data_IF_296186573799
#
_entry.id   IF_296186573799
#
_cell.length_a   1.000
_cell.length_b   1.000
_cell.length_c   1.000
_cell.angle_alpha   90.00
_cell.angle_beta   90.00
_cell.angle_gamma   90.00
#
_symmetry.space_group_name_H-M   'P 1'
#
loop_
_entity.id
_entity.type
_entity.pdbx_description
1 polymer ?
#
# COMPACT_ATOMS: atom_id res chain seq x y z
N UNK A 1 27.40 -1.91 -16.51
CA UNK A 1 27.59 -0.15 -16.84
C UNK A 1 26.21 0.50 -15.55
N UNK A 2 25.62 0.08 -15.21
CA UNK A 2 24.58 0.79 -14.10
C UNK A 2 25.34 1.06 -12.73
N UNK A 3 26.14 0.41 -12.23
CA UNK A 3 26.70 0.49 -10.81
C UNK A 3 27.37 1.93 -10.72
N UNK A 4 28.21 2.39 -11.68
CA UNK A 4 28.34 3.82 -11.64
C UNK A 4 27.44 5.21 -11.39
N UNK A 5 26.82 5.35 -11.75
CA UNK A 5 25.78 6.23 -11.97
C UNK A 5 24.91 6.38 -10.48
N UNK A 6 24.64 5.70 -9.13
CA UNK A 6 24.57 5.58 -8.47
C UNK A 6 25.24 5.86 -6.91
N UNK A 7 26.48 6.03 -7.55
CA UNK A 7 27.86 6.18 -6.40
C UNK A 7 28.29 7.39 -6.31
N UNK A 8 27.47 8.29 -7.22
CA UNK A 8 27.41 9.94 -6.74
C UNK A 8 26.80 10.54 -6.39
N UNK A 9 25.67 9.95 -5.83
CA UNK A 9 24.45 9.85 -4.93
C UNK A 9 24.26 9.62 -3.63
N UNK A 10 25.53 9.75 -2.87
CA UNK A 10 25.70 8.95 -1.46
C UNK A 10 24.82 10.41 -1.21
N UNK A 11 24.06 9.72 0.06
CA UNK A 11 23.53 10.88 0.56
C UNK A 11 24.28 11.91 1.93
N UNK A 12 23.93 13.27 1.43
CA UNK A 12 24.07 13.82 2.81
C UNK A 12 23.93 13.41 4.12
N UNK A 13 24.69 14.10 4.64
CA UNK A 13 24.57 13.29 6.34
C UNK A 13 23.15 14.07 6.62
N UNK A 14 22.55 12.81 6.99
CA UNK A 14 21.00 12.95 7.90
C UNK A 14 20.63 14.05 8.19
N UNK A 15 19.64 14.66 8.39
CA UNK A 15 19.12 15.57 9.33
C UNK A 15 19.53 15.15 10.41
N UNK A 16 19.84 16.27 11.87
CA UNK A 16 20.04 15.44 13.17
C UNK A 16 18.67 14.90 13.93
N UNK A 17 17.49 15.34 13.54
CA UNK A 17 16.11 14.12 14.10
C UNK A 17 16.28 13.10 13.24
N UNK A 18 16.98 12.58 12.12
CA UNK A 18 17.04 11.53 11.42
C UNK A 18 18.12 10.58 11.82
N UNK A 19 18.90 10.89 13.03
CA UNK A 19 20.09 10.44 13.58
C UNK A 19 19.63 9.47 14.92
N UNK A 20 20.24 8.30 15.48
CA UNK A 20 20.73 7.49 16.50
C UNK A 20 21.11 8.50 17.58
N UNK A 21 20.59 8.89 18.66
CA UNK A 21 21.12 9.60 20.34
C UNK A 21 22.23 8.87 20.53
N UNK A 22 21.90 7.66 20.93
CA UNK A 22 23.01 6.19 21.50
C UNK A 22 24.03 5.69 20.48
N UNK A 23 24.97 5.25 21.34
CA UNK A 23 25.95 4.26 21.00
C UNK A 23 25.57 3.15 19.60
N UNK A 24 25.11 3.27 18.60
CA UNK A 24 24.89 2.40 17.45
C UNK A 24 26.28 1.51 17.11
N UNK A 25 27.39 2.10 17.36
CA UNK A 25 28.65 1.84 16.63
C UNK A 25 28.99 0.51 16.94
N UNK A 26 28.08 -0.31 18.10
CA UNK A 26 28.71 -1.99 18.47
C UNK A 26 27.89 -2.80 18.29
N UNK A 27 26.38 -2.95 17.73
CA UNK A 27 25.68 -3.55 18.02
C UNK A 27 24.94 -3.95 16.54
N UNK A 28 25.64 -4.59 16.27
CA UNK A 28 25.40 -5.58 14.99
C UNK A 28 24.27 -6.58 14.59
N UNK A 29 23.97 -6.65 16.02
CA UNK A 29 22.13 -7.10 16.23
C UNK A 29 21.32 -6.32 15.67
N UNK A 30 21.39 -5.00 16.37
CA UNK A 30 20.11 -3.84 15.94
C UNK A 30 20.12 -3.54 14.83
N UNK A 31 21.26 -3.33 13.79
CA UNK A 31 21.26 -3.09 12.62
C UNK A 31 20.54 -4.16 11.77
N UNK A 32 20.90 -5.80 11.67
CA UNK A 32 20.14 -6.74 11.31
C UNK A 32 18.91 -6.94 12.17
N UNK A 33 18.51 -6.68 13.25
CA UNK A 33 17.07 -6.62 13.75
C UNK A 33 16.00 -5.53 13.14
N UNK A 34 16.56 -4.33 12.88
CA UNK A 34 16.17 -2.99 12.53
C UNK A 34 15.91 -3.62 10.98
N UNK A 35 16.49 -4.03 10.07
CA UNK A 35 16.27 -4.11 8.84
C UNK A 35 15.35 -5.34 8.62
N UNK A 36 15.35 -6.46 9.35
CA UNK A 36 14.94 -7.84 9.69
C UNK A 36 13.47 -7.10 9.62
N UNK A 37 12.72 -6.41 10.58
CA UNK A 37 11.34 -5.85 10.87
C UNK A 37 10.89 -5.00 9.81
N UNK A 38 11.86 -3.99 9.24
CA UNK A 38 11.27 -3.81 8.00
C UNK A 38 10.80 -4.41 6.63
N UNK A 39 11.99 -5.69 7.06
CA UNK A 39 11.83 -6.06 5.54
C UNK A 39 10.11 -7.35 6.09
N UNK A 40 9.72 -7.59 7.44
CA UNK A 40 8.69 -8.55 7.73
C UNK A 40 7.29 -7.26 7.17
N UNK A 41 7.42 -6.06 8.11
CA UNK A 41 6.87 -5.05 7.86
C UNK A 41 5.86 -4.46 6.02
N UNK A 42 6.87 -5.14 5.50
CA UNK A 42 6.82 -4.79 4.06
C UNK A 42 6.47 -5.99 3.38
N UNK A 43 6.65 -7.12 4.18
CA UNK A 43 5.81 -8.27 3.93
C UNK A 43 4.56 -8.45 4.22
N UNK A 44 4.18 -8.21 5.01
CA UNK A 44 2.95 -7.74 5.76
C UNK A 44 2.21 -7.25 5.00
N UNK A 45 2.56 -5.99 4.61
CA UNK A 45 1.57 -4.91 3.82
C UNK A 45 1.85 -5.55 2.07
N UNK A 46 2.07 -6.17 1.71
CA UNK A 46 2.18 -6.82 0.40
C UNK A 46 1.06 -8.54 0.79
N UNK A 47 1.65 -8.85 1.16
CA UNK A 47 0.85 -9.61 1.58
C UNK A 47 -1.12 -9.32 1.80
N UNK A 48 -1.31 -8.37 2.59
CA UNK A 48 -2.72 -7.50 3.13
C UNK A 48 -3.23 -7.39 1.27
N UNK A 49 -1.85 -6.67 0.64
CA UNK A 49 -2.43 -6.26 -0.65
C UNK A 49 -2.77 -6.65 -1.72
N UNK A 50 -2.28 -8.17 -1.83
CA UNK A 50 -2.25 -9.32 -2.36
C UNK A 50 -3.87 -10.06 -2.14
N UNK A 51 -3.83 -10.48 -1.10
CA UNK A 51 -5.40 -10.61 -0.54
C UNK A 51 -6.46 -9.88 -0.17
N UNK A 52 -6.04 -8.80 -0.66
CA UNK A 52 -7.44 -7.64 -0.54
C UNK A 52 -7.56 -7.66 -2.21
N UNK A 53 -6.49 -7.41 -3.22
CA UNK A 53 -6.83 -7.31 -4.50
C UNK A 53 -7.56 -8.63 -5.07
N UNK A 54 -7.23 -9.82 -4.67
CA UNK A 54 -7.53 -10.95 -5.04
C UNK A 54 -9.16 -11.41 -4.48
N UNK A 55 -9.14 -10.89 -3.46
CA UNK A 55 -10.65 -10.56 -3.17
C UNK A 55 -11.99 -9.78 -4.50
N UNK A 56 -11.28 -8.23 -4.31
CA UNK A 56 -11.43 -7.63 -5.08
C UNK A 56 -11.92 -7.88 -6.24
N UNK A 57 -11.13 -8.69 -7.40
CA UNK A 57 -11.02 -9.37 -8.50
C UNK A 57 -11.62 -10.31 -8.84
N UNK A 58 -11.57 -11.26 -7.87
CA UNK A 58 -11.96 -12.78 -7.48
C UNK A 58 -14.00 -12.67 -7.55
N UNK A 59 -14.52 -11.91 -6.70
CA UNK A 59 -16.15 -11.98 -6.09
C UNK A 59 -17.09 -10.99 -7.84
N UNK A 60 -16.24 -9.92 -7.99
CA UNK A 60 -16.92 -9.90 -9.24
C UNK A 60 -16.81 -10.91 -10.39
N UNK A 61 -15.74 -11.49 -10.66
CA UNK A 61 -15.09 -12.00 -11.71
C UNK A 61 -15.83 -13.49 -11.64
N UNK A 62 -16.69 -14.23 -10.31
CA UNK A 62 -17.49 -15.11 -10.09
C UNK A 62 -18.99 -14.89 -10.11
N UNK A 63 -19.33 -13.57 -10.15
CA UNK A 63 -20.48 -12.88 -10.28
C UNK A 63 -20.86 -12.92 -11.71
N UNK A 64 -20.02 -11.97 -12.43
CA UNK A 64 -20.11 -12.24 -13.96
C UNK A 64 -20.35 -13.39 -14.88
N UNK A 65 -19.20 -14.35 -14.35
CA UNK A 65 -19.00 -15.91 -14.86
C UNK A 65 -20.60 -16.64 -14.65
N UNK A 66 -20.82 -17.01 -13.56
CA UNK A 66 -22.28 -16.78 -12.91
C UNK A 66 -23.60 -16.42 -13.72
N UNK A 67 -23.29 -14.92 -13.81
CA UNK A 67 -24.56 -14.22 -14.45
C UNK A 67 -24.35 -14.76 -16.09
N UNK A 68 -23.06 -14.51 -17.03
CA UNK A 68 -22.67 -15.61 -18.05
C UNK A 68 -23.52 -16.20 -19.01
N UNK A 69 -23.31 -17.76 -17.60
CA UNK A 69 -23.82 -19.29 -17.74
C UNK A 69 -25.39 -18.81 -17.67
N UNK A 70 -25.94 -18.44 -16.90
CA UNK A 70 -27.57 -18.28 -16.91
C UNK A 70 -28.19 -18.00 -18.04
N UNK A 71 -27.22 -16.89 -19.04
CA UNK A 71 -27.86 -16.73 -20.07
C UNK A 71 -27.76 -17.92 -21.52
N UNK A 72 -26.74 -18.81 -20.76
CA UNK A 72 -26.50 -19.57 -21.97
C UNK A 72 -27.13 -21.46 -21.47
N UNK A 73 -27.59 -20.65 -20.81
CA UNK A 73 -28.28 -22.32 -19.81
C UNK A 73 -29.79 -21.89 -19.31
N UNK A 74 -31.16 -22.26 -20.04
CA UNK A 74 -31.87 -22.08 -19.52
C UNK A 74 -31.97 -23.13 -18.21
N UNK A 75 -32.47 -22.09 -16.88
CA UNK A 75 -33.17 -22.94 -15.70
C UNK A 75 -34.63 -22.35 -15.73
N UNK A 76 -35.19 -23.48 -15.60
CA UNK A 76 -37.12 -23.52 -15.73
C UNK A 76 -37.29 -23.48 -14.75
N UNK A 77 -37.14 -23.36 -13.54
CA UNK A 77 -37.22 -22.81 -12.54
C UNK A 77 -36.85 -21.81 -11.32
N UNK A 78 -35.86 -21.08 -12.32
CA UNK A 78 -35.32 -20.13 -11.59
C UNK A 78 -34.98 -18.99 -11.89
N UNK A 79 -36.15 -17.45 -11.62
CA UNK A 79 -36.14 -16.43 -12.18
C UNK A 79 -35.10 -15.66 -12.13
N UNK A 80 -34.45 -15.41 -13.56
CA UNK A 80 -33.45 -14.83 -13.92
C UNK A 80 -32.74 -13.58 -13.37
N UNK A 81 -34.25 -12.50 -12.58
CA UNK A 81 -34.34 -11.63 -12.27
C UNK A 81 -33.94 -11.34 -10.98
N UNK A 82 -33.97 -12.48 -10.44
CA UNK A 82 -33.27 -12.71 -8.46
C UNK A 82 -31.76 -12.79 -8.89
N UNK A 83 -31.34 -13.39 -9.81
CA UNK A 83 -29.95 -13.33 -9.79
C UNK A 83 -29.42 -11.94 -10.51
N UNK A 84 -29.77 -11.97 -10.83
CA UNK A 84 -29.57 -10.22 -11.38
C UNK A 84 -29.64 -8.85 -10.13
N UNK A 85 -30.36 -9.18 -9.40
CA UNK A 85 -30.80 -8.61 -8.16
C UNK A 85 -29.46 -8.83 -6.72
N UNK A 86 -29.63 -10.40 -6.75
CA UNK A 86 -28.40 -10.48 -5.73
C UNK A 86 -27.13 -10.29 -6.61
N UNK A 87 -26.79 -10.43 -7.34
CA UNK A 87 -25.29 -10.06 -8.37
C UNK A 87 -25.51 -8.37 -7.86
N UNK A 88 -26.24 -7.80 -8.31
CA UNK A 88 -26.14 -6.23 -8.19
C UNK A 88 -25.89 -5.77 -6.63
N UNK A 89 -26.97 -6.75 -5.79
CA UNK A 89 -26.49 -6.36 -3.77
C UNK A 89 -25.09 -6.27 -3.75
N UNK A 90 -24.60 -7.39 -4.20
CA UNK A 90 -23.56 -7.83 -4.10
C UNK A 90 -22.13 -6.82 -4.74
N UNK A 91 -22.78 -6.74 -5.71
CA UNK A 91 -21.31 -5.76 -6.64
C UNK A 91 -21.40 -4.36 -5.88
N UNK A 92 -22.75 -3.66 -5.65
CA UNK A 92 -22.52 -2.47 -4.10
C UNK A 92 -22.15 -2.82 -2.99
N UNK A 93 -22.40 -3.72 -2.50
CA UNK A 93 -21.92 -4.17 -0.86
C UNK A 93 -20.30 -4.33 -0.97
N UNK A 94 -19.73 -4.19 -1.78
CA UNK A 94 -18.41 -4.33 -2.07
C UNK A 94 -17.65 -2.58 -2.28
N UNK A 95 -18.55 -1.54 -2.29
CA UNK A 95 -18.21 -0.46 -1.42
C UNK A 95 -17.94 -0.27 -0.61
N UNK A 96 -18.42 -0.57 0.43
CA UNK A 96 -18.13 -0.41 1.90
C UNK A 96 -16.96 -1.21 2.31
N UNK A 97 -17.23 -2.29 2.05
CA UNK A 97 -15.79 -3.14 2.22
C UNK A 97 -14.67 -3.00 0.97
N UNK A 98 -14.32 -1.96 0.12
CA UNK A 98 -13.37 -1.23 -0.26
C UNK A 98 -12.93 -0.69 0.34
N UNK A 99 -14.21 0.62 1.33
CA UNK A 99 -13.40 2.00 1.70
C UNK A 99 -12.46 1.18 3.36
N UNK A 100 -13.41 0.00 3.88
CA UNK A 100 -12.50 -0.14 4.82
C UNK A 100 -11.00 -1.30 4.42
N UNK A 101 -11.17 -1.91 3.47
CA UNK A 101 -10.15 -2.52 2.76
C UNK A 101 -8.92 -1.64 2.68
N UNK A 102 -9.27 -0.29 1.86
CA UNK A 102 -8.32 0.97 1.92
C UNK A 102 -7.39 1.93 3.13
N UNK A 103 -8.29 1.71 4.71
CA UNK A 103 -8.00 1.83 5.80
C UNK A 103 -7.20 0.73 6.02
N UNK A 104 -7.40 -0.60 6.29
CA UNK A 104 -6.57 -1.56 6.72
C UNK A 104 -5.02 -1.48 6.03
N UNK A 105 -5.36 -1.34 4.59
CA UNK A 105 -3.74 -1.28 3.63
C UNK A 105 -3.21 0.00 4.07
N UNK A 106 -3.61 0.99 4.82
CA UNK A 106 -2.78 2.50 5.08
C UNK A 106 -2.41 1.74 5.91
N UNK A 107 -3.20 1.13 7.09
CA UNK A 107 -2.34 1.21 8.64
C UNK A 107 -1.08 0.19 8.50
N UNK A 108 -1.16 -1.24 7.19
CA UNK A 108 -0.08 -1.80 7.19
C UNK A 108 1.09 -1.32 6.36
N UNK A 109 0.82 -0.08 5.50
CA UNK A 109 1.50 0.73 5.08
C UNK A 109 2.13 1.73 6.02
N UNK A 110 1.73 2.15 7.04
CA UNK A 110 2.26 3.28 8.27
C UNK A 110 2.74 2.18 8.89
N UNK A 111 2.88 0.92 9.41
CA UNK A 111 3.81 0.42 10.44
C UNK A 111 4.86 0.37 9.03
N UNK A 112 5.32 -0.40 7.88
CA UNK A 112 6.28 -0.42 7.17
C UNK A 112 7.17 1.01 7.04
N UNK A 113 6.64 1.71 7.01
CA UNK A 113 7.13 3.63 6.48
C UNK A 113 7.82 3.31 7.97
N UNK A 114 6.88 3.19 9.05
CA UNK A 114 7.76 3.31 10.82
C UNK A 114 8.88 2.48 10.70
N UNK A 115 9.13 1.05 10.37
CA UNK A 115 9.90 0.07 10.51
C UNK A 115 11.09 0.90 9.19
N UNK A 116 10.92 1.58 8.10
CA UNK A 116 12.01 2.14 7.44
C UNK A 116 12.69 3.02 8.27
N UNK A 117 11.45 4.12 8.82
CA UNK A 117 12.20 5.32 8.92
C UNK A 117 13.21 4.93 10.57
N UNK A 118 12.84 3.86 11.62
CA UNK A 118 13.58 3.72 12.15
C UNK A 118 15.01 3.04 11.50
N UNK A 119 14.72 1.50 10.21
CA UNK A 119 15.95 0.81 10.35
C UNK A 119 16.70 2.38 9.34
N UNK A 120 16.64 3.49 9.07
CA UNK A 120 16.83 4.52 8.64
C UNK A 120 17.69 5.30 9.25
N UNK A 121 16.90 5.56 10.80
CA UNK A 121 17.86 5.92 11.86
C UNK A 121 18.85 5.10 12.89
N UNK A 122 18.67 3.48 12.43
CA UNK A 122 19.70 2.81 13.18
C UNK A 122 21.31 2.53 12.08
N UNK A 123 20.54 2.74 10.78
CA UNK A 123 22.09 2.80 9.92
C UNK A 123 22.74 4.04 9.46
N UNK A 124 21.95 4.60 9.96
CA UNK A 124 22.30 6.45 9.21
C UNK A 124 23.26 6.79 10.38
N UNK A 125 22.93 5.96 11.54
CA UNK A 125 24.10 6.54 13.00
C UNK A 125 25.62 5.60 13.04
N UNK A 126 25.55 4.67 12.24
CA UNK A 126 26.87 4.18 12.00
C UNK A 126 27.94 4.98 10.75
N UNK A 127 29.08 4.45 11.39
CA UNK A 127 30.27 5.55 10.32
C UNK A 127 30.32 4.64 8.98
N UNK A 128 30.20 3.32 8.57
CA UNK A 128 30.29 2.68 7.65
C UNK A 128 29.43 3.07 6.81
N UNK A 129 29.97 3.37 5.24
CA UNK A 129 28.89 3.98 3.93
C UNK A 129 28.43 2.97 3.96
N UNK A 130 28.60 1.75 3.78
CA UNK A 130 27.89 0.02 3.01
C UNK A 130 26.62 0.35 3.75
N UNK A 131 26.87 0.78 4.81
CA UNK A 131 25.17 0.27 5.72
C UNK A 131 24.18 1.76 5.43
N UNK A 132 25.35 2.75 5.25
CA UNK A 132 23.98 3.98 4.13
C UNK A 132 23.61 3.68 3.08
N UNK A 133 24.85 3.18 2.40
CA UNK A 133 23.85 2.47 0.51
C UNK A 133 22.85 1.88 0.03
N UNK A 134 22.00 1.39 1.14
CA UNK A 134 20.91 0.89 0.68
C UNK A 134 20.06 1.78 -0.18
N UNK A 135 19.03 1.33 -1.57
CA UNK A 135 18.76 2.50 -1.97
C UNK A 135 17.25 3.27 -1.30
N UNK A 136 16.86 2.02 -0.72
CA UNK A 136 15.53 2.27 0.14
C UNK A 136 15.67 3.37 1.33
N UNK A 137 16.88 3.46 2.11
CA UNK A 137 17.99 3.95 3.20
C UNK A 137 18.30 5.60 2.48
N UNK A 138 19.01 5.72 1.58
CA UNK A 138 19.30 6.68 0.41
C UNK A 138 18.30 7.66 -0.17
N UNK A 139 16.79 6.88 -0.16
CA UNK A 139 15.81 7.32 -0.96
C UNK A 139 15.18 8.18 0.25
N UNK A 140 15.24 7.75 1.48
CA UNK A 140 14.38 8.23 2.85
C UNK A 140 15.54 9.27 3.36
N UNK A 141 16.36 8.88 3.45
CA UNK A 141 17.49 10.69 3.71
C UNK A 141 17.32 11.91 2.61
N UNK A 142 17.22 11.73 1.40
CA UNK A 142 16.72 12.30 0.84
C UNK A 142 15.41 13.16 0.85
N UNK A 143 14.52 12.13 1.05
CA UNK A 143 13.34 13.01 1.04
C UNK A 143 13.29 13.46 2.64
N UNK A 144 13.67 13.16 3.61
CA UNK A 144 14.10 13.99 5.01
C UNK A 144 15.32 15.43 4.87
N UNK A 145 15.70 15.26 3.85
CA UNK A 145 16.29 16.14 3.38
C UNK A 145 15.48 17.57 3.12
N UNK A 146 15.05 17.04 2.07
CA UNK A 146 14.16 18.25 1.48
C UNK A 146 12.91 18.51 2.47
N UNK A 147 12.33 17.70 3.02
CA UNK A 147 11.16 17.74 4.07
C UNK A 147 11.64 19.12 4.86
N UNK A 148 12.73 18.86 5.52
CA UNK A 148 13.45 19.64 6.34
C UNK A 148 13.41 21.00 5.78
N UNK A 149 14.25 20.97 4.51
CA UNK A 149 14.07 22.36 3.90
C UNK A 149 13.26 23.31 3.57
N UNK A 150 12.03 22.13 2.75
CA UNK A 150 10.91 22.89 2.71
C UNK A 150 9.97 22.91 3.59
N UNK A 151 9.84 22.76 4.74
CA UNK A 151 8.58 23.02 6.00
C UNK A 151 9.40 23.08 6.77
N UNK A 152 10.83 23.27 7.09
CA UNK A 152 11.40 24.15 9.15
C UNK A 152 10.87 22.71 9.96
N UNK A 153 10.10 21.67 9.69
CA UNK A 153 9.35 20.90 10.36
C UNK A 153 10.55 19.67 10.42
N UNK A 154 11.32 19.47 12.14
CA UNK A 154 12.17 18.47 12.73
C UNK A 154 10.87 17.24 13.50
N UNK A 155 9.91 17.06 13.03
CA UNK A 155 8.74 16.05 13.36
C UNK A 155 8.81 14.82 12.97
N UNK A 156 9.09 13.68 13.30
CA UNK A 156 9.08 12.15 13.00
C UNK A 156 7.88 11.70 12.72
N UNK A 157 6.61 11.99 13.27
CA UNK A 157 5.53 11.67 13.04
C UNK A 157 4.82 12.96 11.69
N UNK A 158 5.67 14.02 11.73
CA UNK A 158 4.77 14.81 10.34
C UNK A 158 5.53 13.86 9.41
N UNK A 159 6.90 13.36 9.46
CA UNK A 159 7.46 12.96 8.17
C UNK A 159 6.74 11.84 8.02
N UNK A 160 6.42 11.27 8.89
CA UNK A 160 5.67 9.73 8.27
C UNK A 160 4.34 9.79 7.93
N UNK A 161 3.76 11.02 8.23
CA UNK A 161 2.39 10.67 7.53
C UNK A 161 2.36 11.23 5.81
N UNK A 162 3.27 12.59 5.78
CA UNK A 162 3.77 13.01 4.61
C UNK A 162 4.37 12.11 3.46
N UNK A 163 5.50 10.93 3.95
CA UNK A 163 5.62 10.26 3.10
C UNK A 163 4.58 8.75 3.14
N UNK A 164 3.96 8.43 4.33
CA UNK A 164 2.67 7.74 3.86
C UNK A 164 1.65 7.83 3.00
N UNK A 165 1.33 9.31 2.94
CA UNK A 165 0.62 9.95 1.57
C UNK A 165 1.31 10.62 0.01
N UNK A 166 2.34 10.09 0.14
CA UNK A 166 2.91 10.62 -1.29
C UNK A 166 2.87 10.09 -2.29
N UNK A 167 2.08 10.20 -3.28
CA UNK A 167 2.07 10.19 -4.94
C UNK A 167 3.04 9.61 -5.48
N UNK A 168 4.31 9.41 -4.74
CA UNK A 168 5.32 8.28 -5.32
C UNK A 168 5.29 7.43 -4.92
N UNK A 169 4.43 6.65 -3.74
CA UNK A 169 4.86 5.69 -2.89
C UNK A 169 3.41 4.88 -3.65
N UNK A 170 3.91 3.49 -2.95
CA UNK A 170 3.03 2.02 -3.67
C UNK A 170 1.82 2.28 -3.17
N UNK A 171 1.11 2.78 -2.11
CA UNK A 171 0.13 2.82 -1.15
C UNK A 171 -1.08 3.92 -2.12
N UNK A 172 -0.96 4.80 -2.76
CA UNK A 172 -1.84 5.46 -3.83
C UNK A 172 -1.97 4.98 -4.59
N UNK A 173 -0.76 4.14 -5.61
CA UNK A 173 -1.43 3.16 -6.36
C UNK A 173 -1.93 2.51 -6.29
N UNK A 174 -2.02 1.38 -5.45
CA UNK A 174 -3.13 0.29 -4.94
C UNK A 174 -4.47 0.84 -4.55
N UNK A 175 -4.64 1.99 -3.73
CA UNK A 175 -5.51 3.06 -3.24
C UNK A 175 -6.50 3.13 -4.83
N UNK A 176 -5.89 4.18 -5.99
CA UNK A 176 -6.54 4.60 -7.29
C UNK A 176 -6.70 3.01 -7.41
N UNK A 177 -6.30 1.55 -7.84
CA UNK A 177 -6.54 0.33 -8.22
C UNK A 177 -7.94 -0.31 -7.89
N UNK A 178 -7.82 0.21 -6.27
CA UNK A 178 -8.88 -0.32 -5.67
C UNK A 178 -10.14 0.96 -5.90
N UNK A 179 -10.18 1.98 -5.83
CA UNK A 179 -11.11 2.81 -6.16
C UNK A 179 -11.44 2.83 -7.51
N UNK A 180 -11.19 1.60 -8.90
CA UNK A 180 -11.14 1.77 -9.64
C UNK A 180 -11.64 0.74 -10.00
N UNK A 181 -11.38 -0.29 -9.27
CA UNK A 181 -12.14 -1.67 -8.98
C UNK A 181 -13.71 -1.27 -8.61
N UNK A 182 -13.68 -0.68 -7.42
CA UNK A 182 -14.98 -0.23 -7.01
C UNK A 182 -15.71 0.38 -7.62
N UNK A 183 -15.28 1.53 -8.34
CA UNK A 183 -16.13 2.53 -9.19
C UNK A 183 -16.88 1.95 -10.71
N UNK A 184 -16.09 0.94 -10.76
CA UNK A 184 -17.19 -0.22 -11.79
C UNK A 184 -17.57 -1.29 -11.41
N UNK A 185 -17.31 -1.34 -9.93
CA UNK A 185 -18.18 -2.65 -9.48
C UNK A 185 -19.65 -1.86 -9.10
N UNK A 186 -19.54 -0.64 -8.75
CA UNK A 186 -20.75 0.04 -8.38
C UNK A 186 -21.66 0.28 -9.62
N UNK A 187 -21.07 1.23 -10.58
CA UNK A 187 -21.67 1.41 -11.57
C UNK A 187 -21.77 -0.14 -12.81
N UNK A 188 -21.68 -0.65 -12.55
CA UNK A 188 -22.21 -2.30 -12.72
C UNK A 188 -23.48 -2.56 -11.83
N UNK A 189 -23.38 -2.53 -10.71
CA UNK A 189 -24.36 -2.90 -9.45
C UNK A 189 -25.32 -2.13 -9.68
N UNK A 190 -25.55 -0.99 -10.11
CA UNK A 190 -26.76 -0.06 -10.27
C UNK A 190 -27.27 -0.55 -11.92
N UNK A 191 -26.68 -0.69 -12.65
CA UNK A 191 -26.84 -1.13 -14.03
C UNK A 191 -27.79 -2.17 -13.81
N UNK A 192 -27.10 -3.35 -13.49
CA UNK A 192 -28.36 -4.38 -13.09
C UNK A 192 -29.48 -4.25 -12.12
N UNK A 193 -28.97 -3.82 -11.38
CA UNK A 193 -30.24 -3.10 -10.13
C UNK A 193 -31.74 -2.52 -11.29
N UNK A 194 -30.99 -1.55 -11.94
CA UNK A 194 -32.39 -0.71 -12.38
C UNK A 194 -33.03 -1.86 -13.53
N UNK A 195 -31.97 -2.60 -13.99
CA UNK A 195 -32.14 -3.57 -15.28
C UNK A 195 -33.41 -4.66 -15.02
N UNK A 196 -33.86 -5.04 -13.63
CA UNK A 196 -34.41 -5.63 -12.58
C UNK A 196 -36.20 -5.22 -12.54
N UNK A 197 -35.88 -3.57 -12.62
CA UNK A 197 -37.53 -3.57 -13.23
C UNK A 197 -37.45 -2.72 -11.45
N UNK A 198 -37.38 -3.47 -10.60
CA UNK A 198 -37.62 -2.87 -9.14
C UNK A 198 -37.45 -1.59 -8.43
N UNK A 199 -36.82 -1.06 -9.28
CA UNK A 199 -36.70 0.57 -8.72
C UNK A 199 -36.76 1.20 -9.82
#
# INVERSE_FOLDING_TARGET
MFRKKHAENYPEDPPKWLTWQGEVEKNDELLKSSRTEMFKALELFHNHVKYVISIMTSVPTVIFTVLALLRFVEFPYINPNTFLLIGAIILIAIVPINVWAIRIIKRYYEVYVSALIFATIVHSSTKDKHHRAHPWLARTVRQAHKYTQEKGVDNIDRFVQVRTNSFKDSFISYTIIICIITGASLLIGLILLFSTGLV
#
